data_IF_719199033900
#
_entry.id   IF_719199033900
#
_cell.length_a   1.000
_cell.length_b   1.000
_cell.length_c   1.000
_cell.angle_alpha   90.00
_cell.angle_beta   90.00
_cell.angle_gamma   90.00
#
_symmetry.space_group_name_H-M   'P 1'
#
loop_
_entity.id
_entity.type
_entity.pdbx_description
1 polymer ?
#
# COMPACT_ATOMS: atom_id res chain seq x y z
N UNK A 1 -7.66 -0.66 -17.01
CA UNK A 1 -6.76 -0.56 -16.09
C UNK A 1 -6.31 0.89 -15.33
N UNK A 2 -7.20 1.41 -15.54
CA UNK A 2 -6.72 3.31 -15.20
C UNK A 2 -6.06 2.99 -14.20
N UNK A 3 -6.78 2.13 -12.87
CA UNK A 3 -6.55 2.87 -11.50
C UNK A 3 -5.05 2.55 -10.88
N UNK A 4 -3.94 1.74 -12.27
CA UNK A 4 -2.90 1.32 -12.04
C UNK A 4 -2.14 2.69 -13.05
N UNK A 5 -2.62 3.40 -13.70
CA UNK A 5 -1.90 4.95 -14.25
C UNK A 5 -2.06 5.71 -13.31
N UNK A 6 -2.71 6.22 -11.78
CA UNK A 6 -2.53 6.93 -11.17
C UNK A 6 -2.12 6.58 -9.51
N UNK A 7 -1.94 7.14 -8.95
CA UNK A 7 -1.67 6.96 -7.57
C UNK A 7 -2.62 6.37 -6.83
N UNK A 8 -2.65 5.56 -5.68
CA UNK A 8 -3.78 5.02 -5.44
C UNK A 8 -3.65 5.07 -3.80
N UNK A 9 -4.32 5.88 -3.26
CA UNK A 9 -4.02 5.90 -1.21
C UNK A 9 -5.26 5.48 -0.91
N UNK A 10 -5.06 4.60 0.54
CA UNK A 10 -6.31 3.43 0.98
C UNK A 10 -6.26 3.83 2.31
N UNK A 11 -7.47 4.47 2.80
CA UNK A 11 -8.27 4.35 3.87
C UNK A 11 -8.81 3.46 4.50
N UNK A 12 -8.58 2.82 5.72
CA UNK A 12 -8.99 1.64 6.32
C UNK A 12 -9.40 1.99 7.90
N UNK A 13 -9.70 0.80 8.38
CA UNK A 13 -9.85 0.89 10.12
C UNK A 13 -8.70 1.19 10.70
N UNK A 14 -7.58 0.83 10.09
CA UNK A 14 -5.82 0.94 11.02
C UNK A 14 -6.12 2.64 11.29
N UNK A 15 -6.11 3.31 9.69
CA UNK A 15 -5.74 4.34 9.73
C UNK A 15 -6.60 5.38 10.31
N UNK A 16 -7.90 5.16 10.66
CA UNK A 16 -9.07 5.73 10.71
C UNK A 16 -9.18 5.92 12.88
N UNK A 17 -8.56 4.81 13.30
CA UNK A 17 -8.29 4.39 14.48
C UNK A 17 -7.15 5.27 14.96
N UNK A 18 -6.02 5.38 14.28
CA UNK A 18 -5.00 6.28 14.46
C UNK A 18 -5.41 7.29 14.39
N UNK A 19 -6.02 7.84 13.29
CA UNK A 19 -6.77 9.39 13.38
C UNK A 19 -7.55 9.67 14.32
N UNK A 20 -8.28 8.80 15.12
CA UNK A 20 -9.61 8.67 15.90
C UNK A 20 -8.79 9.24 17.29
N UNK A 21 -7.31 8.53 17.38
CA UNK A 21 -6.38 8.43 18.59
C UNK A 21 -7.50 7.30 19.11
N UNK A 22 -7.78 6.50 18.67
CA UNK A 22 -8.62 5.04 19.55
C UNK A 22 -7.21 3.98 19.41
N UNK A 23 -7.25 3.47 20.74
CA UNK A 23 -6.42 2.47 21.08
C UNK A 23 -4.71 2.34 20.97
N UNK A 24 -3.53 1.81 20.91
CA UNK A 24 -2.46 1.86 20.76
C UNK A 24 -2.23 1.48 19.32
N UNK A 25 -2.47 0.29 19.04
CA UNK A 25 -2.14 0.33 17.45
C UNK A 25 -3.28 -0.50 16.75
N UNK A 26 -2.39 -0.87 15.67
CA UNK A 26 -3.46 -1.52 14.84
C UNK A 26 -3.44 -3.03 14.89
N UNK A 27 -4.16 -3.71 14.31
CA UNK A 27 -4.70 -5.03 14.32
C UNK A 27 -2.98 -5.80 14.12
N UNK A 28 -1.90 -5.24 13.75
CA UNK A 28 -1.01 -5.89 13.31
C UNK A 28 -0.02 -5.25 13.92
N UNK A 29 -0.38 -4.71 15.10
CA UNK A 29 0.84 -3.95 16.06
C UNK A 29 1.78 -2.81 15.60
N UNK A 30 1.07 -2.27 14.80
CA UNK A 30 1.40 -0.70 14.50
C UNK A 30 1.76 -0.02 15.50
N UNK A 31 2.50 0.79 15.93
CA UNK A 31 1.90 1.64 17.31
C UNK A 31 1.25 3.05 16.46
N UNK A 32 0.40 3.54 17.12
CA UNK A 32 -0.04 4.94 16.57
C UNK A 32 0.91 6.28 17.11
N UNK A 33 1.84 6.55 16.84
CA UNK A 33 2.88 7.52 16.89
C UNK A 33 1.74 8.95 16.66
N UNK A 34 1.80 9.71 17.68
CA UNK A 34 1.28 11.32 17.52
C UNK A 34 1.59 12.18 16.13
N UNK A 35 3.03 11.71 15.68
CA UNK A 35 3.42 12.45 14.38
C UNK A 35 3.23 11.21 13.65
N UNK A 36 2.83 10.27 13.46
CA UNK A 36 2.29 9.43 12.41
C UNK A 36 0.72 10.00 12.50
N UNK A 37 -0.37 9.70 13.46
CA UNK A 37 -1.74 10.96 13.40
C UNK A 37 -1.70 11.84 12.79
N UNK A 38 -1.06 12.87 12.97
CA UNK A 38 -0.77 14.43 12.39
C UNK A 38 -0.77 14.14 10.72
N UNK A 39 0.47 12.99 10.50
CA UNK A 39 0.62 13.03 8.76
C UNK A 39 -0.50 12.42 8.45
N UNK A 40 -0.96 11.66 8.43
CA UNK A 40 -2.77 10.86 8.55
C UNK A 40 -3.36 11.74 8.44
N UNK A 41 -3.99 12.40 9.13
CA UNK A 41 -4.47 13.55 8.97
C UNK A 41 -4.23 14.63 7.93
N UNK A 42 -3.34 15.18 8.28
CA UNK A 42 -2.97 15.81 7.01
C UNK A 42 -3.03 15.21 4.92
N UNK A 43 -2.88 14.05 5.35
CA UNK A 43 -3.02 12.95 4.37
C UNK A 43 -4.40 12.72 3.17
N UNK A 44 -5.18 12.44 4.42
CA UNK A 44 -6.82 12.89 4.62
C UNK A 44 -7.26 14.13 4.39
N UNK A 45 -7.33 14.75 4.91
CA UNK A 45 -7.77 16.49 4.83
C UNK A 45 -7.22 17.16 3.46
N UNK A 46 -5.56 17.25 3.16
CA UNK A 46 -5.45 17.74 2.24
C UNK A 46 -5.30 16.83 0.64
N UNK A 47 -6.34 16.25 0.42
CA UNK A 47 -5.97 15.52 -0.56
C UNK A 47 -5.44 16.00 -2.26
N UNK A 48 -4.58 15.31 -2.67
CA UNK A 48 -3.77 15.27 -4.73
C UNK A 48 -5.28 15.32 -5.44
N UNK A 49 -5.17 16.09 -6.18
CA UNK A 49 -6.12 16.01 -7.08
C UNK A 49 -5.94 14.63 -8.25
N UNK A 50 -4.53 14.57 -8.59
CA UNK A 50 -4.02 13.62 -9.07
C UNK A 50 -3.85 11.82 -8.21
N UNK A 51 -4.32 11.97 -7.76
CA UNK A 51 -4.12 11.18 -6.74
C UNK A 51 -5.94 10.38 -6.33
N UNK A 52 -5.89 8.82 -6.71
CA UNK A 52 -7.37 8.16 -6.23
C UNK A 52 -7.04 7.74 -5.05
N UNK A 53 -8.41 8.25 -3.73
CA UNK A 53 -8.34 7.85 -2.72
C UNK A 53 -9.27 6.97 -2.58
N UNK A 54 -9.23 5.63 -2.30
CA UNK A 54 -10.02 4.75 -1.63
C UNK A 54 -10.17 4.23 -0.07
N UNK A 55 -11.43 4.56 0.36
CA UNK A 55 -12.15 4.12 1.40
C UNK A 55 -12.68 2.60 1.41
N UNK A 56 -11.69 1.41 2.54
CA UNK A 56 -12.46 0.24 3.38
C UNK A 56 -14.13 0.35 3.13
N UNK A 57 -14.78 -0.40 2.63
CA UNK A 57 -16.09 -0.55 2.84
C UNK A 57 -16.89 -0.48 4.14
N UNK A 58 -15.89 -1.07 5.25
CA UNK A 58 -16.84 -0.59 6.77
C UNK A 58 -16.39 0.57 6.58
N UNK A 59 -15.73 1.39 6.39
CA UNK A 59 -15.44 2.93 6.71
C UNK A 59 -15.87 3.75 6.18
N UNK A 60 -17.01 3.52 5.27
CA UNK A 60 -18.03 4.46 3.68
C UNK A 60 -18.73 5.15 4.74
N UNK A 61 -19.19 5.03 5.76
CA UNK A 61 -20.27 5.96 6.72
C UNK A 61 -19.35 7.00 7.87
N UNK A 62 -18.13 6.89 7.24
CA UNK A 62 -17.34 7.80 8.14
C UNK A 62 -17.46 9.22 7.42
N UNK A 63 -17.44 10.20 7.92
CA UNK A 63 -17.19 11.74 7.70
C UNK A 63 -16.08 11.83 7.13
N UNK A 64 -16.38 12.63 5.64
CA UNK A 64 -15.53 12.90 4.71
C UNK A 64 -14.78 11.86 3.61
N UNK A 65 -15.69 10.43 3.64
CA UNK A 65 -15.27 9.86 2.92
C UNK A 65 -16.13 9.97 1.55
N UNK A 66 -17.13 10.90 1.42
CA UNK A 66 -17.67 11.32 0.24
C UNK A 66 -16.87 11.65 -1.04
N UNK A 67 -17.26 10.79 -2.11
CA UNK A 67 -16.69 10.50 -3.52
C UNK A 67 -15.63 9.39 -3.12
N UNK A 68 -14.90 8.94 -2.36
CA UNK A 68 -14.18 8.20 -2.38
C UNK A 68 -14.31 6.83 -3.08
N UNK A 69 -13.53 6.12 -3.73
CA UNK A 69 -13.47 5.03 -4.70
C UNK A 69 -13.58 3.80 -3.67
N UNK A 70 -13.19 2.56 -4.08
CA UNK A 70 -13.80 1.34 -3.11
C UNK A 70 -12.50 0.84 -2.77
N UNK A 71 -11.85 1.09 -1.38
CA UNK A 71 -10.53 0.60 -1.02
C UNK A 71 -9.80 -0.73 -1.10
N UNK A 72 -11.17 -1.55 -0.88
CA UNK A 72 -10.87 -2.77 -1.06
C UNK A 72 -10.80 -3.51 -2.57
N UNK A 73 -10.13 -2.64 -3.55
CA UNK A 73 -10.40 -3.00 -5.03
C UNK A 73 -9.24 -4.00 -5.41
N UNK A 74 -8.27 -3.81 -4.60
CA UNK A 74 -7.06 -5.10 -5.03
C UNK A 74 -7.48 -6.27 -4.12
N UNK A 75 -7.36 -6.51 -3.17
CA UNK A 75 -8.08 -7.07 -1.98
C UNK A 75 -9.26 -7.93 -2.56
N UNK A 76 -10.17 -7.71 -3.48
CA UNK A 76 -10.77 -8.23 -3.94
C UNK A 76 -10.77 -8.92 -5.11
N UNK A 77 -9.95 -8.32 -5.98
CA UNK A 77 -8.93 -8.59 -7.21
C UNK A 77 -8.57 -10.25 -6.51
N UNK A 78 -7.38 -10.14 -5.64
CA UNK A 78 -6.77 -10.80 -5.42
C UNK A 78 -7.87 -12.42 -4.81
N UNK A 79 -8.80 -11.60 -4.05
CA UNK A 79 -9.74 -12.73 -3.94
C UNK A 79 -10.22 -13.82 -4.57
N UNK A 80 -10.13 -13.02 -5.84
CA UNK A 80 -11.13 -13.53 -7.50
C UNK A 80 -10.16 -13.95 -8.55
N UNK A 81 -9.10 -14.17 -8.34
CA UNK A 81 -8.00 -14.72 -8.81
C UNK A 81 -7.58 -13.47 -10.56
N UNK A 82 -7.86 -11.94 -10.14
CA UNK A 82 -8.11 -10.91 -11.11
C UNK A 82 -6.53 -10.06 -10.82
N UNK A 83 -5.57 -10.63 -10.08
CA UNK A 83 -4.43 -10.19 -9.89
C UNK A 83 -3.51 -10.05 -11.15
N UNK A 84 -3.36 -11.39 -11.78
CA UNK A 84 -2.47 -11.53 -12.91
C UNK A 84 -2.19 -10.91 -13.85
N UNK A 85 -2.95 -9.64 -13.83
CA UNK A 85 -3.45 -8.91 -14.95
C UNK A 85 -2.60 -7.55 -14.13
N UNK A 86 -2.71 -7.56 -12.91
CA UNK A 86 -1.84 -6.33 -12.47
C UNK A 86 -0.34 -6.71 -11.67
N UNK A 87 0.00 -7.69 -11.96
CA UNK A 87 1.09 -8.37 -11.54
C UNK A 87 1.86 -8.06 -13.12
N UNK A 88 1.35 -8.80 -14.54
CA UNK A 88 2.06 -8.40 -15.48
C UNK A 88 2.41 -6.54 -15.81
N UNK A 89 1.12 -6.17 -15.40
CA UNK A 89 1.59 -4.40 -15.49
C UNK A 89 2.87 -4.37 -14.65
N UNK A 90 2.94 -4.34 -13.49
CA UNK A 90 3.71 -4.12 -12.30
C UNK A 90 5.02 -4.26 -12.53
N UNK A 91 5.36 -5.79 -13.70
CA UNK A 91 6.80 -6.34 -14.48
C UNK A 91 6.84 -5.86 -15.62
N UNK A 92 5.92 -5.65 -16.32
CA UNK A 92 6.24 -4.88 -17.67
C UNK A 92 6.45 -3.34 -17.48
N UNK A 93 6.90 -2.54 -16.61
CA UNK A 93 6.69 -1.29 -16.04
C UNK A 93 7.82 -1.01 -14.78
N UNK A 94 9.01 -2.19 -14.78
CA UNK A 94 9.77 -2.12 -13.58
C UNK A 94 9.36 -1.52 -12.14
N UNK A 95 8.59 -2.05 -11.65
CA UNK A 95 8.09 -1.67 -10.44
C UNK A 95 9.05 -1.82 -9.54
N UNK A 96 9.02 -0.37 -8.41
CA UNK A 96 9.74 -0.61 -7.16
C UNK A 96 9.22 -0.80 -6.11
N UNK A 97 9.31 -1.99 -5.08
CA UNK A 97 8.28 -2.85 -4.19
C UNK A 97 8.94 -2.26 -2.78
N UNK A 98 8.46 -1.59 -2.39
CA UNK A 98 8.33 -1.33 -0.72
C UNK A 98 7.51 -1.66 0.00
N UNK A 99 8.05 -2.08 1.32
CA UNK A 99 7.75 -3.03 2.05
C UNK A 99 8.80 -4.45 2.44
N UNK A 100 7.56 -5.00 3.95
CA UNK A 100 8.53 -5.87 4.46
C UNK A 100 9.49 -7.35 3.72
N UNK A 101 10.21 -7.59 3.80
CA UNK A 101 11.16 -8.72 2.96
C UNK A 101 10.52 -9.76 2.57
N UNK A 102 9.80 -9.84 3.35
CA UNK A 102 8.60 -11.15 3.07
C UNK A 102 7.86 -11.06 1.34
N UNK A 103 7.75 -10.01 0.95
CA UNK A 103 6.62 -9.85 -0.12
C UNK A 103 8.00 -9.61 -1.05
N UNK A 104 9.11 -9.64 -0.70
CA UNK A 104 10.28 -9.24 -1.59
C UNK A 104 10.16 -10.59 -2.88
N UNK A 105 9.76 -11.86 -2.66
CA UNK A 105 9.58 -12.83 -3.06
C UNK A 105 8.61 -12.94 -4.35
N UNK A 106 8.67 -13.78 -5.35
CA UNK A 106 7.42 -14.50 -6.32
C UNK A 106 6.24 -14.27 -5.42
N UNK A 107 4.90 -13.63 -6.42
CA UNK A 107 5.44 -13.64 -8.04
C UNK A 107 5.87 -11.79 -8.24
N UNK A 108 6.30 -11.47 -7.52
CA UNK A 108 7.15 -9.80 -7.60
C UNK A 108 8.73 -9.91 -7.73
N UNK A 109 9.12 -10.72 -7.88
CA UNK A 109 10.49 -10.92 -7.21
C UNK A 109 11.16 -10.73 -8.55
N UNK A 110 10.78 -9.19 -9.21
CA UNK A 110 11.81 -8.24 -10.37
C UNK A 110 13.21 -8.82 -9.87
N UNK A 111 13.96 -7.30 -10.54
CA UNK A 111 14.99 -7.27 -10.67
C UNK A 111 15.61 -6.72 -9.31
N UNK A 112 16.42 -7.67 -8.28
CA UNK A 112 16.81 -7.13 -7.02
C UNK A 112 17.26 -5.59 -6.72
N UNK A 113 17.64 -4.57 -7.17
CA UNK A 113 17.72 -3.32 -7.57
C UNK A 113 16.58 -2.75 -6.80
N UNK A 114 15.54 -2.78 -7.48
CA UNK A 114 14.40 -2.57 -7.29
C UNK A 114 13.24 -2.98 -6.32
N UNK A 115 13.96 -2.55 -5.07
CA UNK A 115 13.21 -2.70 -3.74
C UNK A 115 13.82 -1.86 -2.53
N UNK A 116 12.74 -1.68 -2.02
CA UNK A 116 13.07 -0.52 -0.87
C UNK A 116 12.23 -1.74 0.23
N UNK A 117 13.31 -2.48 1.32
CA UNK A 117 13.10 -3.27 2.50
C UNK A 117 12.65 -2.28 3.83
N UNK A 118 11.52 -2.70 4.67
CA UNK A 118 11.14 -1.48 4.99
C UNK A 118 10.83 -2.63 6.72
N UNK A 119 10.86 -2.28 8.00
CA UNK A 119 10.30 -2.85 9.26
C UNK A 119 9.24 -3.62 8.82
N UNK A 120 9.29 -4.82 9.18
CA UNK A 120 7.74 -5.15 9.39
C UNK A 120 6.68 -4.68 10.18
N UNK A 121 7.25 -4.30 11.30
CA UNK A 121 6.13 -3.10 12.63
C UNK A 121 7.04 -1.23 12.30
N UNK A 122 6.09 -0.90 12.91
CA UNK A 122 6.61 1.00 12.86
C UNK A 122 6.84 1.18 12.03
N UNK A 123 7.00 0.73 10.70
CA UNK A 123 7.57 1.49 9.76
C UNK A 123 8.15 3.21 9.66
N UNK A 124 6.73 3.21 10.28
CA UNK A 124 7.01 4.98 10.36
C UNK A 124 8.47 5.86 10.92
N UNK A 125 8.72 4.89 11.32
CA UNK A 125 10.00 5.37 12.46
C UNK A 125 11.13 5.69 10.93
N UNK A 126 11.18 5.43 10.24
CA UNK A 126 12.37 5.24 8.91
C UNK A 126 11.12 5.56 7.86
N UNK A 127 10.37 6.90 8.02
CA UNK A 127 9.95 7.31 7.12
C UNK A 127 10.98 8.15 5.91
N UNK A 128 12.03 8.92 6.71
CA UNK A 128 12.97 10.04 5.87
C UNK A 128 13.57 9.10 4.84
N UNK A 129 13.86 8.08 5.78
CA UNK A 129 14.77 6.98 4.87
C UNK A 129 14.46 6.54 3.79
N UNK A 130 12.91 5.74 3.85
CA UNK A 130 12.30 5.39 2.80
C UNK A 130 12.19 6.07 1.86
N UNK A 131 11.48 7.50 2.30
CA UNK A 131 11.30 8.42 1.22
C UNK A 131 12.54 8.64 0.40
N UNK A 132 13.68 8.92 0.91
CA UNK A 132 15.24 9.03 0.20
C UNK A 132 15.23 8.14 -0.51
N UNK A 133 14.77 6.92 -0.13
CA UNK A 133 15.26 5.42 -1.04
C UNK A 133 14.38 5.95 -2.07
N UNK A 134 13.01 6.33 -2.08
CA UNK A 134 12.09 6.41 -2.85
C UNK A 134 12.47 7.42 -4.24
N UNK A 135 12.81 8.61 -3.45
CA UNK A 135 13.54 9.61 -5.19
C UNK A 135 14.41 9.32 -5.33
N UNK A 136 15.26 8.54 -4.75
CA UNK A 136 16.48 7.77 -5.80
C UNK A 136 16.42 7.10 -6.44
N UNK A 137 14.82 5.99 -6.37
CA UNK A 137 14.53 5.42 -7.78
C UNK A 137 13.93 6.04 -8.59
N UNK A 138 13.21 7.11 -8.54
CA UNK A 138 12.88 7.61 -9.17
C UNK A 138 13.61 8.31 -9.78
N UNK A 139 14.54 9.37 -9.43
CA UNK A 139 15.41 9.90 -10.32
C UNK A 139 16.42 8.98 -10.98
N UNK A 140 16.49 7.72 -10.77
CA UNK A 140 17.19 7.00 -11.37
C UNK A 140 15.85 6.24 -12.75
N UNK A 141 14.87 6.66 -12.83
CA UNK A 141 14.13 6.25 -14.02
C UNK A 141 13.09 5.34 -13.63
N UNK A 142 12.35 5.16 -12.54
CA UNK A 142 12.01 4.26 -11.80
C UNK A 142 10.67 5.14 -11.15
N UNK A 143 9.26 5.44 -12.26
CA UNK A 143 8.22 5.90 -11.17
C UNK A 143 6.70 5.27 -10.79
N UNK A 144 7.12 3.60 -10.84
CA UNK A 144 5.72 3.05 -10.32
C UNK A 144 6.54 2.20 -9.18
N UNK A 145 5.64 2.53 -7.89
CA UNK A 145 5.67 2.05 -6.70
C UNK A 145 4.87 1.37 -6.24
N UNK A 146 4.79 -0.03 -5.63
CA UNK A 146 4.05 -0.76 -5.13
C UNK A 146 3.99 -1.13 -3.48
N UNK A 147 3.57 -0.05 -2.70
CA UNK A 147 3.44 0.15 -1.21
C UNK A 147 3.06 -1.00 -0.72
N UNK A 148 3.04 -1.55 0.23
CA UNK A 148 3.02 -2.80 1.57
C UNK A 148 3.97 -2.25 2.93
N UNK A 149 3.72 -0.95 2.82
CA UNK A 149 4.29 -0.30 4.24
C UNK A 149 3.54 0.24 5.45
N UNK A 150 2.11 -0.66 5.72
CA UNK A 150 1.17 -0.30 6.71
C UNK A 150 0.66 1.40 5.96
N UNK A 151 0.22 1.76 7.41
CA UNK A 151 -0.24 3.16 7.49
C UNK A 151 0.84 4.62 6.69
N UNK A 152 1.70 3.89 6.47
CA UNK A 152 2.85 4.90 6.17
C UNK A 152 2.44 4.81 4.91
N UNK A 153 1.78 3.84 4.00
CA UNK A 153 1.38 4.25 3.01
C UNK A 153 1.06 5.61 2.44
N UNK A 154 -0.18 6.15 3.20
CA UNK A 154 -0.80 7.14 3.00
C UNK A 154 -0.04 8.44 3.02
N UNK A 155 0.78 8.33 3.61
CA UNK A 155 1.33 9.65 4.43
C UNK A 155 2.62 9.70 3.24
N UNK A 156 3.23 8.55 3.08
CA UNK A 156 4.59 8.42 1.74
C UNK A 156 3.73 9.19 0.07
N UNK A 157 2.54 8.11 0.02
CA UNK A 157 1.59 8.61 -1.07
C UNK A 157 1.71 10.50 -1.08
N UNK A 158 0.88 10.94 -0.05
CA UNK A 158 0.50 12.51 0.49
C UNK A 158 2.10 13.54 0.01
N UNK A 159 2.98 12.74 0.91
CA UNK A 159 3.88 13.90 0.85
C UNK A 159 5.44 13.97 -0.53
N UNK A 160 5.31 12.67 -0.81
CA UNK A 160 5.62 12.20 -2.49
C UNK A 160 5.17 12.62 -3.31
N UNK A 161 3.64 13.00 -3.87
CA UNK A 161 3.17 13.37 -4.79
C UNK A 161 3.20 14.95 -5.27
N UNK A 162 3.94 15.88 -4.71
CA UNK A 162 4.47 16.79 -5.00
C UNK A 162 6.18 16.99 -5.55
N UNK A 163 6.40 16.10 -4.94
CA UNK A 163 8.18 15.69 -5.10
C UNK A 163 9.00 14.83 -6.36
N UNK A 164 7.77 14.01 -6.51
CA UNK A 164 8.00 13.11 -7.71
C UNK A 164 6.94 13.10 -8.66
N UNK A 165 6.90 14.38 -9.54
CA UNK A 165 5.99 14.01 -10.39
C UNK A 165 5.82 13.31 -11.46
N UNK A 166 4.99 12.51 -12.18
CA UNK A 166 4.91 11.78 -12.67
C UNK A 166 4.91 10.57 -12.01
N UNK A 167 5.32 10.48 -10.81
CA UNK A 167 5.36 8.72 -9.94
C UNK A 167 4.04 8.56 -9.77
N UNK A 168 3.86 7.51 -10.05
CA UNK A 168 2.44 6.26 -9.49
C UNK A 168 2.80 5.32 -8.20
N UNK A 169 2.59 6.05 -6.95
CA UNK A 169 2.75 5.19 -5.87
C UNK A 169 1.18 4.72 -5.83
N UNK A 170 1.09 2.94 -5.58
CA UNK A 170 -0.03 2.50 -5.49
C UNK A 170 0.21 1.40 -3.73
N UNK A 171 -0.86 1.94 -3.18
CA UNK A 171 -1.17 1.32 -1.78
C UNK A 171 -1.87 0.06 -1.84
N UNK A 172 -0.73 -0.92 -1.88
CA UNK A 172 -1.15 -2.53 -2.09
C UNK A 172 -1.40 -2.93 -0.35
N UNK A 173 -1.35 -2.23 0.59
CA UNK A 173 -1.13 -2.59 1.58
C UNK A 173 -0.74 -4.87 1.59
N UNK A 174 -1.88 -5.26 2.39
CA UNK A 174 -1.55 -7.06 2.57
C UNK A 174 -2.02 -7.94 1.41
N UNK A 175 -1.90 -7.49 0.40
CA UNK A 175 -2.69 -7.96 -0.69
C UNK A 175 -1.58 -8.52 -1.30
N UNK A 176 -0.58 -8.44 -1.03
CA UNK A 176 0.86 -9.84 -1.98
C UNK A 176 0.72 -10.78 -0.52
N UNK A 177 0.73 -10.41 0.91
CA UNK A 177 1.04 -11.60 1.85
C UNK A 177 0.63 -13.11 1.90
N UNK A 178 -0.27 -13.04 1.03
CA UNK A 178 -1.21 -14.75 0.96
C UNK A 178 -0.21 -15.34 -0.05
N UNK A 179 0.52 -14.75 -1.48
CA UNK A 179 1.39 -14.73 -2.44
C UNK A 179 2.63 -15.75 -2.16
N UNK A 180 2.63 -14.47 -0.88
CA UNK A 180 4.47 -14.82 0.25
C UNK A 180 4.07 -15.84 1.31
N UNK A 181 2.62 -16.66 1.34
CA UNK A 181 2.65 -17.49 2.91
C UNK A 181 2.54 -17.44 3.44
N UNK A 182 2.33 -15.42 3.84
CA UNK A 182 1.65 -14.86 5.27
C UNK A 182 0.16 -14.46 4.88
N UNK A 183 0.00 -15.65 6.06
CA UNK A 183 -1.91 -15.07 6.07
C UNK A 183 -2.36 -13.68 6.93
N UNK A 184 -1.92 -13.27 7.03
CA UNK A 184 -2.12 -11.66 8.17
C UNK A 184 -3.68 -11.33 8.30
N UNK A 185 -4.72 -12.10 7.23
CA UNK A 185 -6.03 -11.56 7.48
C UNK A 185 -6.86 -12.68 7.18
N UNK A 186 -8.10 -12.43 7.82
CA UNK A 186 -9.13 -13.35 7.98
C UNK A 186 -9.33 -13.96 6.63
N UNK A 187 -9.38 -13.20 5.64
CA UNK A 187 -9.78 -13.86 4.01
C UNK A 187 -8.63 -14.71 3.26
N UNK A 188 -7.44 -14.24 4.43
CA UNK A 188 -6.25 -15.00 3.63
C UNK A 188 -6.17 -16.55 3.96
N UNK A 189 -6.72 -16.76 5.17
CA UNK A 189 -7.46 -18.05 6.08
C UNK A 189 -7.85 -19.09 5.27
N UNK A 190 -8.64 -18.31 4.23
CA UNK A 190 -10.17 -19.36 3.37
C UNK A 190 -9.02 -20.20 2.97
N UNK A 191 -7.91 -19.84 2.24
CA UNK A 191 -7.56 -20.82 1.35
C UNK A 191 -5.69 -21.19 2.09
N UNK A 192 -5.22 -21.85 1.34
CA UNK A 192 -3.40 -22.25 1.41
C UNK A 192 -2.98 -21.48 0.53
N UNK A 193 -1.52 -21.43 0.84
CA UNK A 193 -0.72 -20.77 0.12
C UNK A 193 -0.75 -21.14 -1.14
N UNK A 194 -0.88 -22.47 -1.96
CA UNK A 194 -0.90 -23.41 -2.88
C UNK A 194 -1.67 -22.83 -3.67
N UNK A 195 -3.34 -22.71 -2.79
CA UNK A 195 -4.09 -22.26 -3.95
C UNK A 195 -4.87 -20.76 -3.74
N UNK A 196 -3.64 -19.71 -3.04
CA UNK A 196 -3.11 -18.69 -3.77
C UNK A 196 -3.25 -18.69 -4.86
N UNK A 197 -1.73 -19.07 -5.26
CA UNK A 197 -0.62 -19.66 -5.76
C UNK A 197 -1.76 -19.85 -7.41
N UNK A 198 -2.13 -20.52 -7.61
CA UNK A 198 -2.88 -20.64 -8.72
C UNK A 198 -4.05 -19.89 -9.21
N UNK A 199 -4.42 -18.75 -7.81
CA UNK A 199 -5.30 -17.72 -8.34
C UNK A 199 -4.28 -16.46 -9.91
N UNK A 200 -3.46 -17.01 -9.73
CA UNK A 200 -2.28 -15.79 -10.26
C UNK A 200 -1.12 -16.94 -11.54
N UNK A 201 -1.32 -18.05 -11.51
CA UNK A 201 -0.73 -19.02 -12.56
C UNK A 201 -1.34 -19.08 -13.28
#
# INVERSE_FOLDING_TARGET
>A
MDILKRSFSRFGDGEFACMDGTGPANCDGHEYFPELRKDLLDAFNNQHSNVTYGVQRICRSRLGTEGMTDGDVFHRRSANGGMRRVINYLMDNHVVLVGPEWIMRPPLSLNQDLRIIVPSKNCYLEKERIKYDMKRCWSAGYPLFSLSCSMLAEVLIHELTPEMPGAVMIDFGSVWDPYNGVLSRSYHKKRTHKEWWRLIS
#
